data_IF_466213189959
#
_entry.id   IF_466213189959
#
_cell.length_a   1.000
_cell.length_b   1.000
_cell.length_c   1.000
_cell.angle_alpha   90.00
_cell.angle_beta   90.00
_cell.angle_gamma   90.00
#
_symmetry.space_group_name_H-M   'P 1'
#
loop_
_entity.id
_entity.type
_entity.pdbx_description
1 polymer ?
#
# COMPACT_ATOMS: atom_id res chain seq x y z
N UNK A 1 5.59 4.44 24.03
CA UNK A 1 4.89 3.29 23.74
C UNK A 1 3.84 4.01 22.27
N UNK A 2 4.05 3.32 21.33
CA UNK A 2 3.27 4.09 20.14
C UNK A 2 1.62 3.22 19.95
N UNK A 3 1.52 3.07 21.24
CA UNK A 3 -0.07 2.67 21.30
C UNK A 3 -0.52 2.78 22.47
N UNK A 4 -1.71 3.15 22.96
CA UNK A 4 -2.55 3.05 24.00
C UNK A 4 -3.09 1.64 23.73
N UNK A 5 -3.73 0.75 24.85
CA UNK A 5 -4.11 -0.81 23.96
C UNK A 5 -4.60 -1.23 25.40
N UNK A 6 -5.45 -1.95 25.70
CA UNK A 6 -5.92 -3.17 26.81
C UNK A 6 -6.40 -4.13 26.35
N UNK A 7 -5.87 -5.12 27.20
CA UNK A 7 -6.31 -6.55 26.46
C UNK A 7 -6.68 -7.18 28.32
N UNK A 8 -7.99 -8.29 27.44
CA UNK A 8 -8.25 -9.21 28.45
C UNK A 8 -8.44 -10.67 28.26
N UNK A 9 -8.57 -11.56 29.07
CA UNK A 9 -9.21 -12.81 28.79
C UNK A 9 -10.83 -12.65 29.36
N UNK A 10 -11.41 -13.09 28.59
CA UNK A 10 -13.23 -13.04 28.84
C UNK A 10 -13.53 -14.22 29.02
N UNK A 11 -14.27 -14.30 30.63
CA UNK A 11 -15.08 -15.96 30.94
C UNK A 11 -13.63 -16.94 30.90
N UNK A 12 -14.28 -17.99 31.15
CA UNK A 12 -13.62 -19.22 31.74
C UNK A 12 -13.11 -19.97 30.21
N UNK A 13 -13.30 -19.38 29.37
CA UNK A 13 -12.80 -19.71 28.01
C UNK A 13 -11.98 -19.25 27.58
N UNK A 14 -11.10 -18.07 28.32
CA UNK A 14 -9.71 -17.60 27.85
C UNK A 14 -9.55 -16.69 27.17
N UNK A 15 -11.03 -16.07 26.39
CA UNK A 15 -11.39 -15.68 24.50
C UNK A 15 -10.71 -14.02 24.74
N UNK A 16 -9.78 -13.71 23.89
CA UNK A 16 -9.08 -12.42 24.46
C UNK A 16 -9.89 -11.49 23.45
N UNK A 17 -10.28 -10.68 24.38
CA UNK A 17 -10.38 -9.00 24.20
C UNK A 17 -9.48 -8.22 23.93
N UNK A 18 -9.72 -7.88 22.77
CA UNK A 18 -8.32 -6.46 22.97
C UNK A 18 -8.91 -4.86 21.99
N UNK A 19 -8.84 -3.85 22.60
CA UNK A 19 -8.86 -2.77 22.36
C UNK A 19 -7.25 -1.92 21.99
N UNK A 20 -7.39 -0.91 21.20
CA UNK A 20 -6.45 0.16 21.30
C UNK A 20 -6.23 1.00 19.95
N UNK A 21 -5.38 2.17 20.81
CA UNK A 21 -5.38 3.23 19.66
C UNK A 21 -3.69 3.19 19.35
N UNK A 22 -3.38 3.24 18.17
CA UNK A 22 -2.11 4.07 18.18
C UNK A 22 -2.10 5.44 17.91
N UNK A 23 -1.29 6.28 18.18
CA UNK A 23 -0.62 7.19 18.83
C UNK A 23 -0.16 8.17 17.77
N UNK A 24 -0.78 7.74 16.75
CA UNK A 24 -0.02 8.40 15.31
C UNK A 24 -0.71 9.96 14.95
N UNK A 25 0.07 10.44 14.97
CA UNK A 25 -0.38 11.76 14.06
C UNK A 25 -1.34 11.58 12.84
N UNK A 26 -0.02 10.86 12.20
CA UNK A 26 -0.13 10.75 10.36
C UNK A 26 -1.46 9.77 10.14
N UNK A 27 -1.30 8.74 11.05
CA UNK A 27 -2.84 7.85 11.08
C UNK A 27 -3.77 8.38 10.93
N UNK A 28 -3.70 9.69 11.68
CA UNK A 28 -5.28 10.74 11.94
C UNK A 28 -5.34 11.38 10.66
N UNK A 29 -4.25 11.84 10.07
CA UNK A 29 -4.20 12.84 8.94
C UNK A 29 -4.83 11.92 7.87
N UNK A 30 -3.91 10.85 7.42
CA UNK A 30 -4.33 9.87 6.30
C UNK A 30 -6.10 9.19 6.78
N UNK A 31 -6.74 9.29 7.83
CA UNK A 31 -8.07 9.18 8.19
C UNK A 31 -8.51 10.65 7.96
N UNK A 32 -8.09 11.40 7.80
CA UNK A 32 -9.21 12.91 7.07
C UNK A 32 -9.23 13.62 5.75
N UNK A 33 -7.66 12.80 5.47
CA UNK A 33 -7.59 12.77 3.76
C UNK A 33 -8.64 11.72 3.19
N UNK A 34 -8.54 10.15 3.67
CA UNK A 34 -9.42 9.06 2.90
C UNK A 34 -11.25 9.17 3.50
N UNK A 35 -11.37 9.94 4.24
CA UNK A 35 -12.54 10.34 4.86
C UNK A 35 -13.38 8.82 5.64
N UNK A 36 -14.64 9.64 6.34
CA UNK A 36 -15.06 9.00 7.05
C UNK A 36 -15.83 7.46 6.04
N UNK A 37 -16.32 7.72 5.37
CA UNK A 37 -16.92 6.41 4.72
C UNK A 37 -15.23 5.07 4.52
N UNK A 38 -14.23 5.58 4.45
CA UNK A 38 -12.81 4.88 4.30
C UNK A 38 -13.25 4.44 5.71
N UNK A 39 -13.06 5.50 6.33
CA UNK A 39 -12.63 4.88 7.72
C UNK A 39 -13.44 4.01 8.55
N UNK A 40 -14.85 4.03 8.36
CA UNK A 40 -16.04 3.12 9.17
C UNK A 40 -15.25 1.62 8.33
N UNK A 41 -15.35 1.49 7.29
CA UNK A 41 -14.73 0.23 6.61
C UNK A 41 -13.45 -0.52 6.98
N UNK A 42 -12.19 0.30 6.83
CA UNK A 42 -11.45 0.06 7.36
C UNK A 42 -11.45 -0.84 8.96
N UNK A 43 -12.17 0.13 9.65
CA UNK A 43 -12.38 -0.20 11.26
C UNK A 43 -13.21 -1.50 11.53
N UNK A 44 -14.18 -1.42 10.55
CA UNK A 44 -15.22 -2.39 10.57
C UNK A 44 -14.64 -3.64 9.70
N UNK A 45 -13.24 -3.77 8.86
CA UNK A 45 -12.46 -5.07 8.37
C UNK A 45 -11.97 -5.43 10.19
N UNK A 46 -11.35 -3.97 10.43
CA UNK A 46 -10.01 -4.67 11.89
C UNK A 46 -11.33 -5.51 13.22
N UNK A 47 -12.74 -4.90 13.16
CA UNK A 47 -13.46 -5.44 14.07
C UNK A 47 -14.03 -6.56 14.04
N UNK A 48 -13.91 -7.02 12.42
CA UNK A 48 -13.73 -8.45 12.04
C UNK A 48 -12.96 -9.65 12.36
N UNK A 49 -11.64 -8.69 12.07
CA UNK A 49 -10.21 -9.82 12.33
C UNK A 49 -11.08 -9.56 13.93
N UNK A 50 -10.36 -8.42 14.40
CA UNK A 50 -10.36 -8.79 15.89
C UNK A 50 -11.30 -9.10 17.10
N UNK A 51 -12.05 -8.89 16.46
CA UNK A 51 -13.13 -9.47 18.06
C UNK A 51 -13.84 -10.57 17.27
N UNK A 52 -14.27 -10.97 16.09
CA UNK A 52 -15.00 -11.86 15.63
C UNK A 52 -14.44 -13.26 15.19
N UNK A 53 -13.18 -13.02 13.95
CA UNK A 53 -12.07 -14.37 13.96
C UNK A 53 -11.02 -14.48 14.77
N UNK A 54 -10.47 -13.70 15.56
CA UNK A 54 -9.53 -14.41 16.59
C UNK A 54 -10.00 -15.05 17.40
N UNK A 55 -11.17 -14.40 18.35
CA UNK A 55 -12.15 -15.43 19.35
C UNK A 55 -12.77 -16.76 18.74
N UNK A 56 -13.29 -16.69 17.06
CA UNK A 56 -13.63 -17.98 16.56
C UNK A 56 -12.61 -18.75 16.23
N UNK A 57 -11.26 -18.22 16.39
CA UNK A 57 -10.08 -19.77 15.69
C UNK A 57 -9.46 -20.02 17.21
N UNK A 58 -9.66 -18.98 18.05
CA UNK A 58 -9.34 -19.59 19.88
C UNK A 58 -10.34 -20.68 20.17
N UNK A 59 -11.46 -20.53 20.12
CA UNK A 59 -12.94 -21.22 20.56
C UNK A 59 -12.71 -22.89 19.52
N UNK A 60 -12.80 -22.72 18.21
CA UNK A 60 -12.82 -23.87 17.56
C UNK A 60 -11.86 -24.58 16.74
N UNK A 61 -10.53 -23.50 16.72
CA UNK A 61 -10.30 -24.33 15.55
C UNK A 61 -8.14 -24.09 16.42
N UNK A 62 -8.02 -23.73 17.47
CA UNK A 62 -6.75 -23.86 18.17
C UNK A 62 -6.36 -25.10 18.45
N UNK A 63 -7.29 -26.34 18.46
CA UNK A 63 -7.32 -27.34 18.31
C UNK A 63 -6.55 -28.50 17.13
N UNK A 64 -6.66 -27.62 16.09
CA UNK A 64 -6.08 -27.59 14.93
C UNK A 64 -4.58 -27.61 14.75
N UNK A 65 -4.00 -26.65 16.17
CA UNK A 65 -2.47 -26.79 15.34
C UNK A 65 -2.07 -26.47 16.87
N UNK A 66 -1.79 -27.58 17.27
CA UNK A 66 -1.12 -27.86 18.77
C UNK A 66 0.34 -27.58 19.32
N UNK A 67 1.26 -26.97 18.07
CA UNK A 67 2.18 -25.95 18.20
C UNK A 67 1.60 -24.58 18.66
N UNK A 68 0.82 -23.83 17.63
CA UNK A 68 0.34 -22.37 18.38
C UNK A 68 -0.17 -22.53 19.76
N UNK A 69 -1.11 -23.94 20.01
CA UNK A 69 -1.89 -23.23 21.16
C UNK A 69 -0.90 -23.70 22.12
N UNK A 70 0.18 -24.80 22.42
CA UNK A 70 1.17 -24.72 23.11
C UNK A 70 2.11 -23.22 23.74
N UNK A 71 2.34 -22.57 22.50
CA UNK A 71 3.12 -21.47 22.51
C UNK A 71 2.64 -20.63 22.84
N UNK A 72 1.18 -20.47 23.49
CA UNK A 72 0.18 -19.44 24.10
C UNK A 72 -0.47 -19.53 25.38
N UNK A 73 -0.04 -20.74 25.78
CA UNK A 73 -1.09 -21.39 27.56
C UNK A 73 -0.41 -20.69 28.64
N UNK A 74 0.45 -19.69 28.50
CA UNK A 74 0.61 -18.07 29.66
C UNK A 74 0.86 -17.29 28.94
N UNK A 75 0.42 -17.20 27.18
CA UNK A 75 1.04 -15.82 27.02
C UNK A 75 -0.23 -14.59 27.50
N UNK A 76 0.17 -13.59 28.03
CA UNK A 76 -0.61 -12.79 28.34
C UNK A 76 -1.75 -12.39 27.10
N UNK A 77 -2.61 -11.64 27.59
CA UNK A 77 -4.20 -11.65 26.48
C UNK A 77 -3.46 -11.15 25.31
N UNK A 78 -3.10 -9.82 25.34
CA UNK A 78 -2.73 -9.02 24.46
C UNK A 78 -1.46 -10.31 22.78
N UNK A 79 -0.43 -10.71 24.06
CA UNK A 79 0.37 -11.43 23.35
C UNK A 79 -0.25 -12.90 22.70
N UNK A 80 -1.22 -13.30 23.19
CA UNK A 80 -2.25 -14.45 22.76
C UNK A 80 -3.07 -14.02 21.03
N UNK A 81 -3.43 -12.58 21.37
CA UNK A 81 -4.25 -12.13 20.09
C UNK A 81 -3.04 -12.36 19.51
N UNK A 82 -2.36 -11.18 19.25
CA UNK A 82 -0.93 -11.00 18.36
C UNK A 82 -0.53 -12.05 17.87
N UNK A 83 -0.02 -13.32 18.57
CA UNK A 83 0.40 -14.66 18.09
C UNK A 83 -0.64 -15.48 17.05
N UNK A 84 -2.12 -15.30 17.51
CA UNK A 84 -2.85 -16.08 16.69
C UNK A 84 -3.23 -14.93 15.83
N UNK A 85 -3.46 -14.20 15.26
CA UNK A 85 -3.62 -12.80 14.17
C UNK A 85 -2.00 -13.15 13.45
N UNK A 86 -0.86 -13.17 13.99
CA UNK A 86 0.06 -13.35 13.18
C UNK A 86 0.47 -14.42 12.30
N UNK A 87 -0.47 -16.11 13.13
CA UNK A 87 -0.06 -17.05 12.50
C UNK A 87 -1.02 -16.92 11.89
N UNK A 88 -2.06 -16.73 11.72
CA UNK A 88 -3.25 -17.31 10.82
C UNK A 88 -4.46 -15.99 10.52
N UNK A 89 -4.71 -15.17 11.24
CA UNK A 89 -6.03 -14.39 10.82
C UNK A 89 -5.33 -13.21 9.97
N UNK A 90 -3.89 -12.79 10.16
CA UNK A 90 -3.68 -12.01 9.13
C UNK A 90 -3.69 -12.13 7.32
N UNK A 91 -3.45 -13.93 7.17
CA UNK A 91 -4.20 -14.05 5.94
C UNK A 91 -4.91 -14.30 5.34
N UNK A 92 -6.34 -14.27 6.37
CA UNK A 92 -6.86 -14.13 6.20
C UNK A 92 -8.02 -12.10 5.38
N UNK A 93 -6.92 -11.56 5.56
CA UNK A 93 -6.66 -10.79 5.04
C UNK A 93 -6.20 -10.12 4.04
N UNK A 94 -5.09 -11.65 3.43
CA UNK A 94 -4.50 -11.48 2.51
C UNK A 94 -5.12 -12.49 1.28
N UNK A 95 -5.64 -13.22 2.10
CA UNK A 95 -7.46 -13.81 1.20
C UNK A 95 -8.20 -12.51 0.54
N UNK A 96 -8.80 -12.00 1.22
CA UNK A 96 -9.71 -10.83 0.59
C UNK A 96 -8.73 -9.45 -0.11
N UNK A 97 -7.46 -9.17 0.06
CA UNK A 97 -7.11 -8.57 -0.34
C UNK A 97 -6.46 -9.04 -2.36
N UNK A 98 -6.11 -10.53 -2.12
CA UNK A 98 -5.82 -11.29 -3.19
C UNK A 98 -7.17 -11.17 -4.49
N UNK A 99 -8.75 -11.31 -3.48
CA UNK A 99 -9.54 -11.00 -4.42
C UNK A 99 -10.03 -10.01 -4.65
N UNK A 100 -9.88 -9.05 -3.69
CA UNK A 100 -9.92 -7.48 -3.99
C UNK A 100 -9.01 -6.89 -5.68
N UNK A 101 -7.53 -7.75 -5.92
CA UNK A 101 -6.57 -7.22 -6.67
C UNK A 101 -7.31 -7.81 -7.65
N UNK A 102 -7.90 -9.11 -7.96
CA UNK A 102 -8.12 -9.98 -9.55
C UNK A 102 -9.68 -9.32 -9.37
N UNK A 103 -10.96 -8.37 -8.94
CA UNK A 103 -11.40 -8.04 -8.94
C UNK A 103 -11.29 -6.51 -9.55
N UNK A 104 -10.71 -5.79 -9.01
CA UNK A 104 -9.91 -4.60 -9.73
C UNK A 104 -9.37 -5.04 -11.02
N UNK A 105 -8.62 -5.87 -11.08
CA UNK A 105 -8.19 -6.09 -12.73
C UNK A 105 -9.57 -6.55 -13.69
N UNK A 106 -10.57 -7.30 -12.87
CA UNK A 106 -11.64 -7.55 -13.86
C UNK A 106 -12.48 -6.07 -14.24
N UNK A 107 -12.28 -5.22 -13.13
CA UNK A 107 -13.21 -4.04 -13.41
C UNK A 107 -12.74 -3.38 -14.36
N UNK A 108 -11.33 -3.07 -14.57
CA UNK A 108 -10.30 -2.49 -15.55
C UNK A 108 -9.88 -2.60 -16.62
N UNK A 109 -10.37 -3.96 -17.13
CA UNK A 109 -10.09 -4.48 -17.87
C UNK A 109 -10.57 -4.06 -19.57
N UNK A 110 -11.44 -3.32 -19.83
CA UNK A 110 -11.95 -2.73 -20.72
C UNK A 110 -11.08 -1.07 -21.34
N UNK A 111 -10.50 -0.62 -19.76
CA UNK A 111 -9.62 0.35 -19.38
C UNK A 111 -8.43 -0.06 -20.07
N UNK A 112 -7.81 -1.04 -19.88
CA UNK A 112 -6.34 -1.70 -19.43
C UNK A 112 -6.27 -1.99 -21.25
N UNK A 113 -7.63 -2.82 -21.55
CA UNK A 113 -7.36 -2.75 -23.04
C UNK A 113 -7.30 -1.92 -24.04
N UNK A 114 -7.98 -0.65 -23.41
CA UNK A 114 -8.46 0.99 -24.92
C UNK A 114 -6.82 1.31 -24.11
N UNK A 115 -6.20 1.28 -23.34
CA UNK A 115 -5.03 2.06 -22.56
C UNK A 115 -3.80 1.17 -23.68
N UNK A 116 -4.16 -0.21 -23.85
CA UNK A 116 -3.05 -1.30 -24.93
C UNK A 116 -3.13 -0.69 -25.76
N UNK A 117 -4.34 -0.73 -26.82
CA UNK A 117 -4.84 -0.41 -27.92
C UNK A 117 -4.38 1.29 -28.20
N UNK A 118 -4.49 2.09 -27.23
CA UNK A 118 -3.26 3.33 -27.62
C UNK A 118 -2.28 3.52 -27.51
N UNK A 119 -1.60 2.88 -26.94
CA UNK A 119 -0.30 2.38 -26.82
C UNK A 119 0.38 2.11 -28.16
N UNK A 120 -0.23 1.15 -29.08
CA UNK A 120 0.30 0.83 -30.08
C UNK A 120 -0.26 1.53 -30.87
N UNK A 121 -1.16 2.23 -31.13
CA UNK A 121 -1.70 3.26 -32.47
C UNK A 121 -0.65 4.31 -32.21
N UNK A 122 -0.40 4.92 -31.72
CA UNK A 122 0.85 5.88 -30.79
C UNK A 122 1.91 5.53 -31.33
N UNK A 123 2.63 4.24 -30.94
CA UNK A 123 4.13 3.90 -31.83
C UNK A 123 3.94 3.96 -32.97
N UNK A 124 2.59 3.98 -33.62
CA UNK A 124 2.70 3.65 -35.46
C UNK A 124 2.23 5.07 -36.56
N UNK A 125 2.01 6.52 -35.25
CA UNK A 125 2.16 7.41 -36.07
C UNK A 125 3.02 8.85 -35.67
N UNK A 126 4.52 8.60 -35.59
CA UNK A 126 5.78 8.95 -35.43
C UNK A 126 5.62 9.70 -37.29
N UNK A 127 5.24 10.85 -37.47
CA UNK A 127 5.48 11.33 -38.44
C UNK A 127 5.61 13.00 -38.41
N UNK A 128 6.70 13.40 -39.44
CA UNK A 128 7.86 14.37 -38.92
C UNK A 128 7.04 16.06 -39.70
N UNK A 129 6.46 17.13 -38.59
CA UNK A 129 6.19 18.02 -38.68
C UNK A 129 6.74 19.03 -37.93
N UNK A 130 6.27 20.27 -38.55
CA UNK A 130 6.76 21.35 -37.73
C UNK A 130 6.14 21.40 -36.14
N UNK A 131 6.83 21.28 -34.96
CA UNK A 131 6.47 21.02 -33.57
C UNK A 131 6.29 21.89 -32.75
N UNK A 132 5.31 22.65 -32.25
CA UNK A 132 4.89 23.51 -31.32
C UNK A 132 5.76 23.24 -29.80
N UNK A 133 5.84 24.90 -29.36
CA UNK A 133 7.14 24.07 -28.19
C UNK A 133 6.48 23.80 -27.53
N UNK A 134 5.29 23.67 -27.43
CA UNK A 134 4.52 22.89 -25.88
C UNK A 134 4.06 21.21 -26.40
N UNK A 135 5.09 21.16 -27.51
CA UNK A 135 4.52 19.67 -27.91
C UNK A 135 5.68 19.19 -28.11
N UNK A 136 7.52 19.97 -28.25
CA UNK A 136 8.66 19.43 -28.37
C UNK A 136 8.58 17.87 -27.60
N UNK A 137 8.75 16.89 -27.73
CA UNK A 137 9.27 16.43 -26.89
C UNK A 137 10.27 15.24 -26.61
N UNK A 138 11.39 14.89 -25.94
CA UNK A 138 11.99 13.92 -26.53
C UNK A 138 12.15 13.02 -27.78
N UNK A 139 13.63 13.45 -28.19
CA UNK A 139 13.81 12.49 -29.63
C UNK A 139 13.46 10.76 -29.04
N UNK A 140 12.74 10.45 -30.00
CA UNK A 140 12.49 9.04 -29.73
C UNK A 140 13.85 8.00 -29.53
N UNK A 141 15.03 8.76 -30.47
CA UNK A 141 16.27 7.73 -30.68
C UNK A 141 16.99 7.49 -29.51
N UNK A 142 16.77 8.49 -29.18
CA UNK A 142 17.85 9.22 -27.24
C UNK A 142 16.36 8.15 -26.34
N UNK A 143 15.48 8.14 -26.34
CA UNK A 143 14.98 7.16 -25.63
C UNK A 143 14.87 6.29 -25.92
N UNK A 144 15.46 5.65 -26.89
CA UNK A 144 15.72 4.12 -27.11
C UNK A 144 17.15 3.52 -26.79
N UNK A 145 17.74 4.76 -26.82
CA UNK A 145 19.17 4.67 -26.67
C UNK A 145 19.34 4.06 -25.01
N UNK A 146 18.55 5.06 -24.15
CA UNK A 146 17.90 5.30 -22.90
C UNK A 146 17.61 4.17 -22.38
N UNK A 147 16.73 3.67 -22.66
CA UNK A 147 16.00 2.35 -22.80
C UNK A 147 16.33 1.07 -22.27
N UNK A 148 17.42 0.80 -23.64
CA UNK A 148 18.44 0.18 -23.39
C UNK A 148 19.54 -0.01 -22.81
N UNK A 149 20.05 1.15 -22.39
CA UNK A 149 21.26 1.68 -21.43
C UNK A 149 20.70 0.97 -19.79
N UNK A 150 19.05 1.53 -19.69
CA UNK A 150 18.95 1.50 -18.03
C UNK A 150 18.51 -0.32 -17.66
N UNK A 151 18.20 -0.36 -19.19
CA UNK A 151 18.00 -2.60 -18.96
C UNK A 151 19.28 -3.06 -18.92
N UNK A 152 20.40 -2.85 -19.11
CA UNK A 152 21.59 -3.47 -18.88
C UNK A 152 22.20 -3.77 -17.14
N UNK A 153 21.93 -2.89 -16.74
CA UNK A 153 22.03 -3.29 -15.12
C UNK A 153 21.03 -3.87 -14.42
N UNK A 154 20.07 -3.86 -15.18
CA UNK A 154 18.59 -4.36 -14.42
C UNK A 154 19.04 -5.93 -15.26
N UNK A 155 19.52 -6.42 -16.36
CA UNK A 155 19.52 -7.75 -16.16
C UNK A 155 20.72 -8.52 -16.50
N UNK A 156 21.77 -7.71 -15.65
CA UNK A 156 22.89 -8.09 -14.92
C UNK A 156 22.82 -8.48 -13.41
N UNK A 157 21.97 -7.42 -12.48
CA UNK A 157 21.03 -7.64 -11.64
C UNK A 157 19.81 -9.03 -11.58
N UNK A 158 19.61 -9.22 -12.63
CA UNK A 158 18.35 -10.42 -12.41
C UNK A 158 19.52 -11.49 -12.93
N UNK A 159 20.53 -11.67 -13.68
CA UNK A 159 21.14 -12.97 -13.59
C UNK A 159 22.38 -12.73 -12.44
N UNK A 160 22.84 -11.57 -10.98
CA UNK A 160 23.44 -11.98 -10.31
C UNK A 160 22.41 -12.73 -8.99
N UNK A 161 21.29 -12.70 -9.42
CA UNK A 161 20.32 -13.06 -8.64
C UNK A 161 19.72 -14.62 -8.93
N UNK A 162 19.40 -14.98 -10.09
CA UNK A 162 18.78 -16.14 -10.45
C UNK A 162 19.88 -17.12 -10.94
N UNK A 163 21.01 -16.70 -11.45
CA UNK A 163 22.31 -17.49 -11.83
C UNK A 163 21.93 -18.36 -13.41
N UNK A 164 20.97 -18.13 -13.72
CA UNK A 164 20.45 -18.87 -14.76
C UNK A 164 20.42 -18.05 -16.41
N UNK A 165 21.88 -17.55 -17.27
CA UNK A 165 20.95 -16.77 -18.64
C UNK A 165 19.73 -17.32 -19.28
N UNK A 166 19.21 -18.46 -19.31
CA UNK A 166 18.06 -18.84 -20.25
C UNK A 166 16.99 -18.36 -19.28
N UNK A 167 17.16 -18.05 -17.67
CA UNK A 167 16.09 -16.94 -17.40
C UNK A 167 15.69 -15.18 -17.32
N UNK A 168 17.16 -15.14 -16.63
CA UNK A 168 17.51 -13.60 -16.89
C UNK A 168 17.10 -13.26 -18.03
N UNK A 169 17.34 -13.67 -19.33
CA UNK A 169 17.58 -12.93 -20.65
C UNK A 169 15.35 -12.62 -20.62
N UNK A 170 14.95 -13.86 -20.73
CA UNK A 170 13.33 -14.20 -20.40
C UNK A 170 12.83 -13.09 -19.18
N UNK A 171 13.26 -13.02 -18.36
CA UNK A 171 12.95 -12.23 -17.24
C UNK A 171 12.95 -10.75 -17.75
N UNK A 172 13.77 -10.18 -18.09
CA UNK A 172 14.17 -9.12 -18.76
C UNK A 172 13.31 -8.36 -19.91
N UNK A 173 13.20 -9.37 -20.28
CA UNK A 173 12.29 -9.60 -21.96
C UNK A 173 10.75 -9.03 -20.97
N UNK A 174 10.65 -10.16 -20.58
CA UNK A 174 8.99 -9.73 -19.72
C UNK A 174 8.68 -8.28 -19.04
N UNK A 175 9.95 -7.88 -18.36
CA UNK A 175 10.03 -7.08 -17.81
C UNK A 175 9.36 -5.78 -18.86
N UNK A 176 10.68 -5.63 -20.15
CA UNK A 176 10.05 -4.42 -20.91
C UNK A 176 9.00 -4.42 -21.39
N UNK A 177 8.53 -5.86 -21.76
CA UNK A 177 6.96 -5.93 -22.56
C UNK A 177 6.15 -5.47 -21.72
N UNK A 178 5.66 -5.81 -20.46
CA UNK A 178 5.24 -5.92 -19.52
C UNK A 178 5.32 -4.32 -18.39
N UNK A 179 6.51 -3.74 -18.71
CA UNK A 179 6.49 -2.09 -18.39
C UNK A 179 5.95 -1.14 -19.65
N UNK A 180 6.32 -1.45 -20.73
CA UNK A 180 5.79 -0.76 -22.01
C UNK A 180 4.23 -0.83 -22.03
N UNK A 181 3.29 -2.33 -21.76
CA UNK A 181 2.20 -1.78 -22.11
C UNK A 181 1.14 -1.47 -20.79
N UNK A 182 2.00 -1.36 -19.37
CA UNK A 182 1.37 -1.20 -18.22
C UNK A 182 1.69 0.26 -18.20
N UNK A 183 2.95 0.75 -18.23
CA UNK A 183 3.13 2.14 -18.38
C UNK A 183 1.95 3.01 -19.52
N UNK A 184 1.71 2.43 -20.49
CA UNK A 184 0.82 2.88 -21.35
C UNK A 184 -0.95 2.83 -20.69
N UNK A 185 -0.83 2.14 -20.25
CA UNK A 185 -1.97 1.87 -19.56
C UNK A 185 -2.40 2.78 -18.20
N UNK A 186 -1.33 2.96 -17.63
CA UNK A 186 -1.34 4.06 -16.54
C UNK A 186 -0.99 5.35 -16.82
N UNK A 187 -0.42 5.71 -17.70
CA UNK A 187 -0.35 7.21 -18.34
C UNK A 187 -2.06 7.50 -18.47
N UNK A 188 -2.26 6.88 -19.78
CA UNK A 188 -4.21 6.67 -20.24
C UNK A 188 -5.04 7.07 -18.83
N UNK A 189 -4.93 6.65 -17.93
CA UNK A 189 -6.00 6.39 -16.73
C UNK A 189 -5.03 7.86 -16.33
N UNK A 190 -4.02 7.94 -15.43
CA UNK A 190 -3.70 9.08 -14.91
C UNK A 190 -4.16 10.40 -15.64
N UNK A 191 -3.72 10.41 -16.49
CA UNK A 191 -3.90 11.54 -17.88
C UNK A 191 -5.97 12.20 -17.96
N UNK A 192 -6.37 10.65 -17.86
CA UNK A 192 -7.91 10.80 -18.02
C UNK A 192 -8.99 10.97 -16.49
N UNK A 193 -8.18 10.30 -15.14
CA UNK A 193 -9.48 10.29 -14.43
C UNK A 193 -8.54 10.65 -12.92
N UNK A 194 -7.19 11.46 -13.22
CA UNK A 194 -5.85 11.22 -11.91
C UNK A 194 -5.38 10.24 -11.22
N UNK A 195 -3.67 10.93 -11.17
CA UNK A 195 -2.86 9.25 -10.61
C UNK A 195 -3.37 9.01 -9.43
N UNK A 196 -4.22 9.44 -8.47
CA UNK A 196 -5.08 9.26 -7.41
C UNK A 196 -5.92 8.06 -7.86
N UNK A 197 -6.66 7.92 -9.02
CA UNK A 197 -7.32 6.66 -9.25
C UNK A 197 -6.39 5.91 -10.10
N UNK A 198 -5.65 6.20 -10.47
CA UNK A 198 -4.77 5.46 -11.51
C UNK A 198 -4.34 3.51 -10.39
N UNK A 199 -4.39 2.17 -11.29
CA UNK A 199 -4.55 1.39 -10.41
C UNK A 199 -3.21 0.60 -10.54
N UNK A 200 -2.50 1.67 -9.82
CA UNK A 200 -0.64 0.74 -9.63
C UNK A 200 -0.40 -0.68 -9.22
N UNK A 201 -1.60 -0.63 -7.81
CA UNK A 201 -1.48 -1.89 -7.48
C UNK A 201 -2.22 -2.85 -7.75
N UNK A 202 -2.95 -2.70 -8.59
CA UNK A 202 -3.42 -3.52 -9.88
C UNK A 202 -2.40 -4.12 -10.69
N UNK A 203 -1.88 -3.26 -11.45
CA UNK A 203 -1.02 -3.60 -12.61
C UNK A 203 -0.07 -4.13 -11.91
N UNK A 204 0.92 -4.21 -10.53
CA UNK A 204 1.56 -4.88 -10.12
C UNK A 204 1.20 -6.14 -9.82
N UNK A 205 0.17 -6.39 -9.17
CA UNK A 205 -0.81 -7.65 -8.80
C UNK A 205 -0.49 -8.21 -10.33
N UNK A 206 -1.20 -7.83 -11.33
CA UNK A 206 -1.18 -8.22 -12.76
C UNK A 206 0.43 -9.01 -12.98
N UNK A 207 1.25 -7.77 -13.08
CA UNK A 207 3.01 -8.04 -13.53
C UNK A 207 2.95 -9.28 -12.76
N UNK A 208 2.84 -9.04 -11.62
CA UNK A 208 3.55 -10.25 -10.45
C UNK A 208 2.99 -11.52 -10.73
N UNK A 209 1.47 -11.88 -10.62
CA UNK A 209 0.93 -13.13 -11.41
C UNK A 209 1.07 -13.66 -12.76
N UNK A 210 1.77 -12.53 -14.11
CA UNK A 210 1.53 -13.24 -15.04
C UNK A 210 3.27 -13.57 -15.37
N UNK A 211 4.36 -12.92 -14.30
CA UNK A 211 5.30 -12.84 -14.48
C UNK A 211 5.75 -14.54 -13.58
N UNK A 212 5.05 -14.62 -12.31
CA UNK A 212 4.90 -16.10 -11.94
C UNK A 212 4.82 -17.20 -12.56
N UNK A 213 3.22 -16.78 -13.38
CA UNK A 213 2.90 -18.02 -14.03
C UNK A 213 3.96 -17.96 -15.55
N UNK A 214 4.74 -17.36 -15.88
CA UNK A 214 5.92 -17.54 -17.31
C UNK A 214 7.25 -18.14 -16.40
N UNK A 215 7.43 -17.75 -14.79
CA UNK A 215 8.69 -18.35 -14.34
C UNK A 215 8.11 -19.28 -13.59
N UNK A 216 7.23 -20.34 -13.73
CA UNK A 216 7.16 -21.33 -13.16
C UNK A 216 7.08 -22.59 -13.93
N UNK A 217 6.78 -21.66 -15.59
CA UNK A 217 7.61 -22.51 -16.95
C UNK A 217 8.94 -22.40 -17.05
N UNK A 218 9.78 -21.42 -16.70
CA UNK A 218 10.96 -21.56 -17.38
C UNK A 218 12.09 -22.11 -16.42
N UNK A 219 11.54 -21.78 -15.01
CA UNK A 219 12.33 -22.36 -13.64
C UNK A 219 12.08 -23.54 -13.66
N UNK A 220 10.79 -24.43 -13.76
CA UNK A 220 10.69 -25.50 -13.05
C UNK A 220 11.06 -25.64 -11.78
N UNK A 221 11.69 -26.89 -11.31
CA UNK A 221 12.19 -27.13 -9.97
C UNK A 221 13.05 -25.84 -9.42
N UNK A 222 14.18 -25.26 -10.38
CA UNK A 222 14.84 -24.52 -9.76
C UNK A 222 14.04 -23.38 -9.08
N UNK A 223 13.07 -22.79 -9.66
CA UNK A 223 11.81 -22.23 -8.96
C UNK A 223 11.50 -22.11 -7.69
N UNK A 224 11.78 -23.27 -6.79
CA UNK A 224 11.75 -23.59 -5.57
C UNK A 224 12.93 -23.89 -4.82
N UNK A 225 13.99 -23.06 -5.53
CA UNK A 225 15.60 -23.19 -4.29
C UNK A 225 15.56 -22.15 -3.74
N UNK A 226 15.59 -22.10 -2.27
CA UNK A 226 15.79 -21.22 -1.19
C UNK A 226 16.58 -20.21 -1.67
N UNK A 227 16.63 -19.04 -1.77
CA UNK A 227 17.55 -18.05 -1.82
C UNK A 227 17.09 -16.80 -0.91
N UNK A 228 18.40 -16.18 -0.40
CA UNK A 228 18.31 -14.41 -0.18
C UNK A 228 18.53 -15.08 1.82
N UNK A 229 17.79 -14.50 2.87
CA UNK A 229 17.99 -14.22 4.00
C UNK A 229 16.81 -14.79 4.57
N UNK A 230 15.90 -14.95 3.83
CA UNK A 230 14.41 -15.18 4.07
C UNK A 230 13.84 -16.70 3.59
N UNK A 231 14.68 -17.22 3.04
CA UNK A 231 14.82 -18.63 2.26
C UNK A 231 13.70 -18.50 1.43
N UNK A 232 13.53 -17.99 0.20
CA UNK A 232 12.25 -17.38 -0.63
C UNK A 232 12.18 -18.71 -1.85
N UNK A 233 11.46 -18.86 -2.24
CA UNK A 233 11.69 -19.14 -3.54
C UNK A 233 12.19 -18.85 -4.53
N UNK A 234 13.38 -18.96 -5.54
CA UNK A 234 14.02 -18.34 -6.47
C UNK A 234 12.90 -17.70 -7.33
N UNK A 235 11.85 -18.47 -7.59
CA UNK A 235 10.55 -18.22 -8.71
C UNK A 235 10.16 -16.78 -8.21
N UNK A 236 9.76 -16.74 -6.82
CA UNK A 236 8.83 -15.76 -6.21
C UNK A 236 9.50 -14.34 -6.15
N UNK A 237 11.17 -14.16 -5.68
CA UNK A 237 11.78 -13.17 -5.58
C UNK A 237 12.04 -12.78 -6.89
N UNK A 238 12.20 -13.50 -8.21
CA UNK A 238 12.37 -12.74 -9.08
C UNK A 238 10.92 -12.43 -10.06
N UNK A 239 9.84 -12.66 -9.42
CA UNK A 239 8.47 -12.44 -9.98
C UNK A 239 8.27 -10.98 -9.42
N UNK A 240 8.67 -10.74 -8.05
CA UNK A 240 8.48 -9.64 -7.49
C UNK A 240 9.54 -8.47 -7.99
N UNK A 241 10.93 -9.25 -8.55
CA UNK A 241 11.83 -8.28 -9.05
C UNK A 241 11.05 -7.22 -10.34
N UNK A 242 10.77 -8.13 -11.29
CA UNK A 242 10.19 -7.76 -12.39
C UNK A 242 9.06 -7.02 -11.88
N UNK A 243 7.89 -7.65 -10.92
CA UNK A 243 6.76 -6.13 -10.47
C UNK A 243 6.62 -5.39 -10.29
N UNK A 244 8.58 -4.81 -9.10
CA UNK A 244 8.87 -3.75 -8.39
C UNK A 244 9.18 -2.78 -9.63
N UNK A 245 9.79 -3.65 -10.89
CA UNK A 245 10.82 -2.18 -11.91
C UNK A 245 9.08 -1.77 -12.27
N UNK A 246 8.14 -2.93 -13.03
CA UNK A 246 6.69 -2.36 -13.75
C UNK A 246 5.96 -1.72 -13.01
N UNK A 247 5.94 -1.63 -11.54
CA UNK A 247 5.26 -0.91 -10.15
C UNK A 247 5.81 0.48 -10.07
N UNK A 248 7.24 0.61 -10.30
CA UNK A 248 8.21 2.22 -10.79
C UNK A 248 7.33 2.90 -12.03
N UNK A 249 8.12 1.94 -12.92
CA UNK A 249 7.51 2.17 -14.20
C UNK A 249 6.30 2.99 -14.54
N UNK A 250 5.08 2.29 -14.20
CA UNK A 250 3.63 2.40 -14.03
C UNK A 250 3.68 3.87 -13.61
N UNK A 251 4.07 3.82 -12.44
CA UNK A 251 3.71 4.92 -11.44
C UNK A 251 4.33 6.12 -11.77
N UNK A 252 5.71 6.19 -12.29
CA UNK A 252 6.44 7.54 -12.82
C UNK A 252 5.61 7.74 -14.10
N UNK A 253 5.64 6.83 -15.13
CA UNK A 253 4.42 7.12 -16.44
C UNK A 253 3.31 7.70 -16.52
N UNK A 254 2.21 7.58 -15.49
CA UNK A 254 1.26 7.85 -14.61
C UNK A 254 1.32 9.86 -14.50
N UNK A 255 2.40 9.74 -13.30
CA UNK A 255 2.69 10.99 -13.08
C UNK A 255 3.35 11.96 -14.18
N UNK A 256 4.13 11.48 -15.25
CA UNK A 256 4.62 12.14 -16.21
C UNK A 256 3.64 12.83 -16.91
N UNK A 257 2.28 12.05 -17.19
CA UNK A 257 1.37 12.27 -18.09
C UNK A 257 0.91 13.62 -17.33
N UNK A 258 0.46 13.55 -15.81
CA UNK A 258 0.06 14.42 -15.22
C UNK A 258 0.75 15.97 -15.19
N UNK A 259 2.20 15.71 -15.34
CA UNK A 259 3.32 16.89 -15.70
C UNK A 259 3.47 17.70 -16.48
N UNK A 260 3.07 16.65 -17.60
CA UNK A 260 3.18 17.12 -18.96
C UNK A 260 1.30 17.96 -19.01
N UNK A 261 0.79 17.16 -19.10
CA UNK A 261 -0.66 18.11 -18.83
C UNK A 261 -0.56 19.32 -17.83
N UNK A 262 -0.02 19.40 -17.17
CA UNK A 262 0.27 20.38 -16.11
C UNK A 262 1.10 21.66 -16.71
N UNK A 263 2.24 21.01 -17.25
CA UNK A 263 3.03 21.97 -18.38
C UNK A 263 2.45 22.43 -19.36
N UNK A 264 1.68 21.39 -20.05
CA UNK A 264 0.93 21.90 -21.36
C UNK A 264 0.09 23.47 -21.13
N UNK A 265 -0.53 23.08 -19.59
CA UNK A 265 -1.53 24.24 -19.09
C UNK A 265 -0.64 25.66 -19.13
N UNK A 266 0.42 25.63 -18.25
CA UNK A 266 1.22 26.64 -18.06
C UNK A 266 1.90 27.03 -19.26
N UNK A 267 2.38 26.63 -20.75
CA UNK A 267 2.92 26.77 -21.66
C UNK A 267 4.53 26.05 -21.66
N UNK A 268 4.93 25.20 -20.96
CA UNK A 268 5.87 24.64 -20.36
C UNK A 268 6.59 23.57 -21.92
N UNK A 269 7.74 23.40 -21.72
CA UNK A 269 8.58 22.27 -23.39
C UNK A 269 7.98 21.40 -22.53
N UNK A 270 7.64 20.54 -23.26
CA UNK A 270 7.94 19.04 -22.77
C UNK A 270 9.14 17.91 -22.45
N UNK A 271 10.13 18.36 -23.21
CA UNK A 271 11.47 17.74 -22.85
C UNK A 271 12.00 18.02 -21.82
N UNK A 272 12.10 19.24 -21.61
CA UNK A 272 12.26 19.83 -20.13
C UNK A 272 11.88 19.15 -19.16
N UNK A 273 10.53 18.61 -19.46
CA UNK A 273 9.52 18.00 -17.70
C UNK A 273 10.20 16.83 -17.62
N UNK A 274 10.66 16.06 -18.89
CA UNK A 274 11.13 15.06 -18.74
C UNK A 274 12.63 14.40 -18.06
N UNK A 275 13.37 15.44 -18.66
CA UNK A 275 14.78 15.44 -18.14
C UNK A 275 14.83 15.69 -16.69
N UNK A 276 13.79 16.97 -16.18
CA UNK A 276 14.09 17.19 -14.76
C UNK A 276 12.88 15.86 -13.92
N UNK A 277 12.23 15.46 -14.45
CA UNK A 277 12.05 13.73 -13.71
C UNK A 277 12.60 12.82 -13.57
N UNK A 278 13.64 12.74 -14.90
CA UNK A 278 14.11 11.54 -14.92
C UNK A 278 15.40 11.80 -13.80
N UNK A 279 15.94 13.22 -13.63
CA UNK A 279 16.82 13.98 -12.47
C UNK A 279 15.95 13.86 -10.78
N UNK A 280 14.92 13.72 -10.73
CA UNK A 280 14.12 13.94 -10.03
C UNK A 280 13.87 12.11 -9.60
N UNK A 281 13.90 11.67 -10.10
CA UNK A 281 13.26 9.91 -9.92
C UNK A 281 14.54 9.42 -9.76
N UNK A 282 15.90 9.93 -10.21
CA UNK A 282 17.28 9.29 -9.95
C UNK A 282 17.33 9.58 -8.49
N UNK A 283 17.43 10.89 -8.45
CA UNK A 283 17.89 11.56 -7.17
C UNK A 283 16.63 11.03 -5.98
N UNK A 284 15.66 10.59 -5.82
CA UNK A 284 14.60 9.69 -4.78
C UNK A 284 15.79 8.58 -4.84
N UNK A 285 15.51 7.73 -5.86
CA UNK A 285 16.41 6.52 -5.63
C UNK A 285 17.56 6.40 -4.83
N UNK A 286 18.48 7.05 -5.23
CA UNK A 286 20.02 7.75 -4.14
C UNK A 286 19.12 7.99 -2.74
N UNK A 287 18.68 8.41 -2.24
CA UNK A 287 17.65 8.86 -0.90
C UNK A 287 16.62 7.40 -0.69
N UNK A 288 16.22 6.90 -1.29
CA UNK A 288 15.10 5.76 -0.98
C UNK A 288 15.93 4.55 0.13
N UNK A 289 16.83 4.29 -0.82
CA UNK A 289 17.60 2.83 -0.65
C UNK A 289 18.68 2.98 0.70
N UNK A 290 18.79 3.53 1.48
CA UNK A 290 19.65 3.96 2.73
C UNK A 290 18.45 4.08 3.28
N UNK A 291 17.34 4.98 3.41
CA UNK A 291 16.70 5.32 4.01
C UNK A 291 15.77 4.58 4.68
N UNK A 292 15.27 3.52 3.65
CA UNK A 292 14.60 1.83 3.52
C UNK A 292 15.29 1.17 4.36
N UNK A 293 17.33 1.00 4.37
CA UNK A 293 17.44 -0.13 5.18
C UNK A 293 17.67 0.33 6.16
N UNK A 294 17.73 1.94 7.00
CA UNK A 294 18.07 2.22 8.26
C UNK A 294 16.65 1.61 9.17
N UNK A 295 15.55 2.29 8.43
CA UNK A 295 14.52 1.81 9.11
C UNK A 295 14.20 -0.05 9.21
N UNK A 296 14.39 -0.46 8.20
CA UNK A 296 14.38 -1.97 8.62
C UNK A 296 15.66 -2.45 9.37
N UNK A 297 16.79 -2.19 9.20
CA UNK A 297 18.05 -1.96 10.85
C UNK A 297 16.81 -1.50 12.08
N UNK A 298 16.47 -0.58 12.32
CA UNK A 298 15.93 0.20 13.52
C UNK A 298 14.71 -0.82 14.17
N UNK A 299 13.61 -0.99 12.66
CA UNK A 299 12.34 -1.58 13.47
C UNK A 299 11.98 -2.65 12.39
N UNK A 300 12.54 -3.11 11.55
CA UNK A 300 12.08 -4.56 10.62
C UNK A 300 11.02 -4.41 9.77
N UNK A 301 11.27 -4.37 8.40
CA UNK A 301 10.23 -3.84 7.74
C UNK A 301 8.94 -5.51 8.30
N UNK A 302 7.98 -5.40 7.96
CA UNK A 302 7.12 -5.83 8.54
C UNK A 302 6.79 -6.56 9.87
N UNK A 303 7.82 -5.71 10.61
CA UNK A 303 7.16 -6.13 12.30
C UNK A 303 6.06 -5.34 12.22
N UNK A 304 5.50 -5.70 14.23
CA UNK A 304 4.52 -4.87 14.50
C UNK A 304 4.18 -3.17 14.32
N UNK A 305 5.88 -2.53 14.83
CA UNK A 305 6.20 -1.54 14.56
C UNK A 305 6.20 -0.89 13.12
N UNK A 306 6.53 -1.74 12.47
CA UNK A 306 6.88 -1.20 10.84
C UNK A 306 5.93 -2.02 10.03
N UNK A 307 4.92 -2.06 10.08
CA UNK A 307 3.52 -3.29 9.16
C UNK A 307 3.92 -2.98 7.85
N UNK A 308 4.30 -3.83 7.09
CA UNK A 308 4.55 -4.02 5.36
C UNK A 308 3.22 -4.48 4.50
N UNK A 309 2.13 -3.97 4.75
CA UNK A 309 0.81 -5.50 4.09
C UNK A 309 0.68 -5.38 2.96
N UNK A 310 1.04 -4.72 1.82
CA UNK A 310 1.08 -4.60 0.28
C UNK A 310 2.12 -5.60 0.09
N UNK A 311 3.77 -5.09 0.98
CA UNK A 311 4.60 -6.22 0.30
C UNK A 311 4.23 -7.86 1.04
N UNK A 312 3.83 -8.03 2.37
CA UNK A 312 3.29 -9.30 2.45
C UNK A 312 2.20 -9.85 1.45
N UNK A 313 1.33 -8.96 1.13
CA UNK A 313 0.71 -9.62 -0.19
C UNK A 313 1.35 -10.10 -1.37
N UNK A 314 2.25 -9.06 -1.94
CA UNK A 314 3.21 -9.52 -3.07
C UNK A 314 3.99 -10.78 -2.48
N UNK A 315 4.13 -10.60 -1.31
CA UNK A 315 5.45 -11.84 -1.26
C UNK A 315 3.93 -13.45 -0.58
N UNK A 316 3.23 -12.91 -0.70
CA UNK A 316 2.55 -14.50 -0.21
C UNK A 316 1.92 -14.77 -1.59
N UNK A 317 1.68 -14.31 -2.32
CA UNK A 317 0.80 -14.09 -3.79
C UNK A 317 2.21 -15.19 -4.60
N UNK A 318 3.22 -14.28 -4.58
CA UNK A 318 4.52 -14.91 -5.22
C UNK A 318 5.26 -16.27 -4.58
N UNK A 319 4.92 -16.00 -3.71
CA UNK A 319 5.57 -17.59 -2.69
C UNK A 319 4.49 -19.29 -2.77
N UNK A 320 3.16 -18.56 -3.32
CA UNK A 320 2.13 -19.77 -2.92
C UNK A 320 1.91 -20.18 -4.83
N UNK A 321 2.37 -19.49 -5.48
CA UNK A 321 3.00 -19.74 -6.89
C UNK A 321 3.72 -20.61 -7.03
N UNK A 322 4.84 -20.94 -5.91
CA UNK A 322 6.14 -21.28 -6.12
C UNK A 322 6.25 -22.34 -4.88
N UNK A 323 5.00 -23.05 -4.89
CA UNK A 323 4.99 -24.04 -3.45
C UNK A 323 5.18 -23.83 -2.07
N UNK A 324 4.53 -22.33 -1.71
CA UNK A 324 4.60 -22.21 -0.58
C UNK A 324 3.74 -22.36 0.93
N UNK A 325 4.16 -23.21 1.26
CA UNK A 325 3.19 -23.81 2.92
C UNK A 325 2.19 -22.54 3.32
N UNK A 326 1.66 -22.26 2.79
CA UNK A 326 0.73 -20.68 3.34
C UNK A 326 -0.85 -21.93 3.61
N UNK A 327 -1.29 -20.81 4.54
CA UNK A 327 -2.57 -21.53 5.56
C UNK A 327 -3.51 -21.22 4.26
N UNK A 328 -3.38 -22.05 3.47
CA UNK A 328 -4.74 -21.75 2.23
C UNK A 328 -5.99 -21.94 2.50
N UNK A 329 -6.55 -22.59 3.06
CA UNK A 329 -7.71 -22.93 4.27
C UNK A 329 -8.46 -21.19 4.52
N UNK A 330 -7.77 -20.96 5.40
CA UNK A 330 -8.01 -19.36 5.78
C UNK A 330 -7.54 -18.26 4.90
N UNK A 331 -6.75 -18.49 3.83
CA UNK A 331 -6.89 -17.43 2.26
C UNK A 331 -7.65 -17.68 1.77
N UNK A 332 -8.55 -18.65 1.22
CA UNK A 332 -9.85 -19.48 0.96
C UNK A 332 -10.84 -18.67 1.35
N UNK A 333 -11.10 -18.65 2.60
CA UNK A 333 -12.19 -18.49 3.30
C UNK A 333 -12.02 -16.67 3.14
N UNK A 334 -10.95 -16.04 3.91
CA UNK A 334 -10.40 -15.05 3.55
C UNK A 334 -10.92 -13.93 1.38
N UNK A 335 -10.71 -14.68 1.08
CA UNK A 335 -11.34 -14.56 -0.35
C UNK A 335 -12.86 -14.83 -0.71
N UNK A 336 -13.43 -15.65 0.10
CA UNK A 336 -14.94 -15.80 0.33
C UNK A 336 -15.48 -14.27 0.88
N UNK A 337 -14.72 -13.75 1.87
CA UNK A 337 -15.06 -12.81 2.64
C UNK A 337 -15.26 -11.64 1.76
N UNK A 338 -14.07 -11.28 0.85
CA UNK A 338 -13.81 -10.26 -0.17
C UNK A 338 -14.71 -10.40 -1.10
N UNK A 339 -14.99 -11.40 -1.83
CA UNK A 339 -15.87 -12.08 -2.81
C UNK A 339 -17.54 -11.47 -1.77
N UNK A 340 -17.98 -11.71 -0.73
CA UNK A 340 -19.15 -11.00 -0.07
C UNK A 340 -18.92 -9.56 -0.21
N UNK A 341 -17.39 -8.96 0.38
CA UNK A 341 -17.71 -7.32 0.51
C UNK A 341 -17.46 -6.63 -1.39
N UNK A 342 -16.99 -7.12 -1.97
CA UNK A 342 -17.30 -6.97 -3.65
C UNK A 342 -19.27 -7.13 -4.05
N UNK A 343 -19.30 -8.63 -3.65
CA UNK A 343 -21.02 -8.20 -4.36
C UNK A 343 -21.72 -7.12 -3.18
N UNK A 344 -21.85 -7.02 -1.67
CA UNK A 344 -22.28 -5.93 -1.01
C UNK A 344 -21.93 -4.32 -2.03
N UNK A 345 -20.26 -3.80 -2.29
CA UNK A 345 -20.10 -2.82 -2.69
C UNK A 345 -20.60 -2.87 -4.20
N UNK A 346 -21.06 -3.41 -4.77
CA UNK A 346 -21.61 -3.57 -6.27
C UNK A 346 -23.01 -3.35 -6.03
N UNK A 347 -23.85 -4.23 -5.00
CA UNK A 347 -25.28 -4.06 -4.70
C UNK A 347 -25.06 -2.08 -4.60
N UNK A 348 -24.53 -1.64 -3.41
CA UNK A 348 -24.66 -0.31 -2.77
C UNK A 348 -24.45 0.42 -4.21
N UNK A 349 -23.51 0.12 -5.19
CA UNK A 349 -23.23 1.10 -6.53
C UNK A 349 -24.38 0.81 -7.20
N UNK A 350 -25.41 0.00 -7.22
CA UNK A 350 -26.42 0.02 -8.17
C UNK A 350 -27.62 0.46 -7.83
N UNK A 351 -27.72 0.76 -6.65
CA UNK A 351 -28.97 1.53 -5.52
C UNK A 351 -28.55 2.33 -5.35
N UNK A 352 -27.53 3.30 -5.62
CA UNK A 352 -26.98 4.66 -5.99
C UNK A 352 -26.79 5.41 -4.63
N UNK A 353 -26.40 4.24 -3.37
CA UNK A 353 -26.09 4.53 -1.88
C UNK A 353 -24.67 5.04 -2.33
N UNK A 354 -24.23 6.38 -1.51
CA UNK A 354 -23.37 6.85 -1.35
C UNK A 354 -22.09 5.99 -0.37
N UNK A 355 -22.80 5.84 0.41
CA UNK A 355 -21.69 4.61 1.12
C UNK A 355 -20.84 3.55 0.07
N UNK A 356 -19.57 3.56 -0.06
CA UNK A 356 -19.04 2.09 -0.75
C UNK A 356 -18.17 1.60 0.47
N UNK A 357 -18.29 0.17 -0.26
CA UNK A 357 -17.04 -0.78 0.74
C UNK A 357 -16.02 -1.32 -0.04
N UNK A 358 -14.98 -0.62 -0.23
CA UNK A 358 -13.44 -0.42 -1.61
C UNK A 358 -13.59 -1.61 -0.35
N UNK A 359 -13.32 -2.69 -1.36
CA UNK A 359 -12.58 -4.06 -1.03
C UNK A 359 -11.25 -4.17 -0.17
N UNK A 360 -10.51 -3.58 -0.90
CA UNK A 360 -9.39 -3.00 -0.76
C UNK A 360 -8.58 -2.47 0.58
N UNK A 361 -9.90 -1.28 0.81
CA UNK A 361 -9.76 -1.20 2.41
C UNK A 361 -10.18 -1.63 3.53
N UNK A 362 -11.70 -2.54 3.05
CA UNK A 362 -11.82 -3.59 3.94
C UNK A 362 -10.57 -4.50 4.15
N UNK A 363 -10.40 -5.22 3.00
CA UNK A 363 -8.93 -5.99 3.18
C UNK A 363 -7.69 -5.64 3.98
N UNK A 364 -7.52 -4.81 3.84
CA UNK A 364 -6.20 -3.70 4.89
C UNK A 364 -6.81 -3.73 5.94
N UNK A 365 -7.87 -3.59 6.71
CA UNK A 365 -8.89 -3.63 8.11
C UNK A 365 -8.71 -4.93 8.61
N UNK A 366 -9.01 -5.63 7.71
CA UNK A 366 -9.13 -7.64 8.19
C UNK A 366 -7.70 -8.03 8.20
N UNK A 367 -6.34 -7.03 7.61
CA UNK A 367 -4.86 -7.62 7.71
C UNK A 367 -4.57 -7.03 8.68
N UNK A 368 -4.85 -5.78 9.01
CA UNK A 368 -3.85 -5.13 10.03
C UNK A 368 -4.36 -4.90 11.58
N UNK A 369 -3.35 -4.71 12.52
CA UNK A 369 -4.10 -4.49 14.07
C UNK A 369 -5.13 -3.30 13.80
N UNK A 370 -5.87 -3.39 15.20
CA UNK A 370 -6.98 -2.62 15.00
C UNK A 370 -6.52 -1.50 15.89
N UNK A 371 -5.11 -1.26 16.65
CA UNK A 371 -4.79 0.66 17.02
C UNK A 371 -5.18 0.96 16.06
N UNK A 372 -4.36 0.57 14.75
CA UNK A 372 -3.77 1.35 13.67
C UNK A 372 -5.50 2.28 12.85
N UNK A 373 -6.61 1.44 12.59
CA UNK A 373 -7.47 1.71 12.37
C UNK A 373 -8.04 2.44 13.15
N UNK A 374 -8.08 2.76 14.35
CA UNK A 374 -8.92 3.55 15.64
C UNK A 374 -8.75 5.37 14.76
N UNK A 375 -7.18 5.42 14.65
CA UNK A 375 -6.83 7.09 14.73
C UNK A 375 -7.36 7.07 12.93
N UNK A 376 -7.10 6.41 12.00
CA UNK A 376 -7.61 6.86 10.52
C UNK A 376 -9.44 6.78 10.70
N UNK A 377 -9.82 6.48 11.33
CA UNK A 377 -11.40 6.63 11.60
C UNK A 377 -11.68 7.56 12.53
N UNK A 378 -10.77 7.70 13.53
CA UNK A 378 -11.27 9.60 13.92
C UNK A 378 -10.45 10.88 13.22
N UNK A 379 -9.75 10.44 12.27
CA UNK A 379 -9.22 11.23 11.50
C UNK A 379 -10.96 11.55 9.83
N UNK A 380 -10.97 10.33 9.99
CA UNK A 380 -12.57 10.79 9.19
C UNK A 380 -13.52 10.99 9.81
N UNK A 381 -13.83 10.76 11.09
CA UNK A 381 -14.77 11.31 11.79
C UNK A 381 -14.84 12.79 11.62
N UNK A 382 -13.59 13.35 12.16
CA UNK A 382 -13.10 15.18 11.82
C UNK A 382 -13.13 15.68 11.24
N UNK A 383 -12.81 14.84 9.68
CA UNK A 383 -13.20 15.47 8.35
C UNK A 383 -14.66 15.51 8.10
N UNK A 384 -15.93 14.82 8.69
CA UNK A 384 -17.32 14.25 8.62
C UNK A 384 -17.83 15.43 9.46
N UNK A 385 -16.93 15.89 10.81
CA UNK A 385 -17.56 16.87 11.35
C UNK A 385 -17.33 17.96 10.78
N UNK A 386 -16.17 18.59 10.42
CA UNK A 386 -15.26 19.73 8.99
C UNK A 386 -17.01 20.19 7.70
N UNK A 387 -17.14 19.07 7.48
CA UNK A 387 -18.14 19.45 6.44
C UNK A 387 -19.79 19.51 6.83
N UNK A 388 -19.87 18.83 7.99
CA UNK A 388 -20.97 18.98 8.95
C UNK A 388 -21.25 20.30 9.34
N UNK A 389 -20.14 21.06 9.98
CA UNK A 389 -19.63 22.67 10.26
C UNK A 389 -20.24 23.53 9.12
N UNK A 390 -19.82 23.06 8.07
CA UNK A 390 -19.57 24.33 6.58
C UNK A 390 -21.36 24.10 5.72
N UNK A 391 -21.77 22.93 6.90
CA UNK A 391 -23.08 22.33 6.04
C UNK A 391 -23.18 22.18 4.89
N UNK A 392 -22.35 21.41 4.29
CA UNK A 392 -22.05 20.79 2.43
C UNK A 392 -23.17 20.11 2.31
N UNK A 393 -23.87 20.48 1.50
CA UNK A 393 -24.70 19.00 1.00
C UNK A 393 -24.01 17.93 0.37
N UNK A 394 -24.76 16.89 0.37
CA UNK A 394 -23.46 15.63 -0.29
C UNK A 394 -23.53 15.59 -1.55
N UNK A 395 -24.17 15.94 -2.32
CA UNK A 395 -23.92 16.05 -3.82
C UNK A 395 -23.16 17.48 -4.22
N UNK A 396 -22.40 18.29 -2.87
CA UNK A 396 -21.41 19.29 -3.16
C UNK A 396 -19.88 19.27 -3.50
N UNK A 397 -19.76 18.48 -4.68
CA UNK A 397 -18.10 17.73 -4.25
C UNK A 397 -16.78 18.90 -4.57
N UNK A 398 -17.41 19.92 -5.12
CA UNK A 398 -16.73 21.39 -5.52
C UNK A 398 -16.57 21.95 -3.50
N UNK A 399 -17.63 22.20 -3.01
CA UNK A 399 -17.45 23.02 -1.79
C UNK A 399 -16.94 21.70 -1.16
N UNK A 400 -17.25 20.47 -0.41
CA UNK A 400 -16.70 19.46 0.02
C UNK A 400 -15.22 19.78 -0.32
N UNK A 401 -14.30 19.72 -1.53
CA UNK A 401 -12.87 19.99 -2.27
C UNK A 401 -12.43 21.32 -1.67
N UNK A 402 -13.22 22.62 -2.22
CA UNK A 402 -12.44 23.47 -0.86
C UNK A 402 -12.57 23.58 0.35
N UNK A 403 -13.19 23.38 1.47
CA UNK A 403 -13.93 23.02 2.66
C UNK A 403 -12.37 21.98 3.21
N UNK A 404 -12.47 21.22 2.31
CA UNK A 404 -11.06 20.28 2.96
C UNK A 404 -9.70 20.51 2.78
N UNK A 405 -9.41 21.52 2.04
CA UNK A 405 -7.99 22.26 1.43
C UNK A 405 -6.87 22.46 2.60
N UNK A 406 -7.54 23.34 3.42
CA UNK A 406 -6.50 23.53 4.67
C UNK A 406 -6.30 22.32 5.68
N UNK A 407 -7.26 21.26 5.81
CA UNK A 407 -6.91 20.14 6.53
C UNK A 407 -6.82 19.00 6.04
N UNK A 408 -6.44 18.79 4.53
CA UNK A 408 -5.87 18.03 3.70
C UNK A 408 -4.03 18.55 3.65
N UNK A 409 -3.80 19.66 3.42
CA UNK A 409 -2.52 20.44 3.33
C UNK A 409 -2.04 20.31 5.48
N UNK A 410 -2.76 20.54 6.44
CA UNK A 410 -2.24 19.84 7.74
C UNK A 410 -2.17 18.74 7.49
N UNK A 411 -3.11 17.54 7.55
CA UNK A 411 -2.95 16.25 7.56
C UNK A 411 -1.50 15.43 6.88
N UNK A 412 -1.27 16.25 5.17
CA UNK A 412 -0.05 15.63 4.76
C UNK A 412 1.36 16.34 5.52
N UNK A 413 1.24 17.64 6.11
CA UNK A 413 2.35 18.26 6.96
C UNK A 413 2.49 17.02 8.30
N UNK A 414 1.55 16.40 9.00
CA UNK A 414 1.49 15.39 10.24
C UNK A 414 1.92 14.10 9.23
N UNK A 415 1.59 14.01 8.46
CA UNK A 415 1.87 12.50 7.36
C UNK A 415 3.63 12.59 7.36
N UNK A 416 3.81 14.41 6.71
CA UNK A 416 5.19 13.82 6.28
C UNK A 416 6.37 14.08 7.31
N UNK A 417 5.63 14.90 8.70
CA UNK A 417 6.62 15.30 9.83
C UNK A 417 6.95 14.14 11.00
N UNK A 418 5.33 13.66 11.01
CA UNK A 418 5.87 11.84 11.59
C UNK A 418 7.18 11.05 10.95
N UNK A 419 6.57 11.12 9.66
CA UNK A 419 7.74 10.04 8.59
C UNK A 419 9.16 10.50 8.49
N UNK A 420 8.98 12.02 9.11
CA UNK A 420 11.22 12.61 8.81
C UNK A 420 11.12 12.22 10.45
N UNK A 421 10.14 12.59 11.54
CA UNK A 421 10.54 12.47 12.88
C UNK A 421 11.37 10.72 12.96
N UNK A 422 10.19 9.42 12.15
CA UNK A 422 10.23 8.18 12.58
C UNK A 422 11.68 7.93 12.07
N UNK A 423 12.02 8.38 10.97
CA UNK A 423 13.87 8.66 10.33
C UNK A 423 14.90 8.93 11.46
N UNK A 424 14.40 10.42 11.83
CA UNK A 424 15.30 10.95 12.88
C UNK A 424 15.87 10.33 13.99
N UNK A 425 14.40 9.49 14.52
CA UNK A 425 14.30 8.93 15.84
C UNK A 425 15.14 7.07 15.40
N UNK A 426 15.47 6.35 14.28
CA UNK A 426 16.06 5.51 13.78
C UNK A 426 17.53 5.81 13.87
N UNK A 427 17.95 6.86 13.33
CA UNK A 427 19.25 7.12 13.42
C UNK A 427 20.13 6.90 14.79
N UNK A 428 19.70 7.30 16.11
CA UNK A 428 20.26 6.90 16.93
C UNK A 428 20.33 5.66 17.47
N UNK A 429 18.98 4.81 17.05
CA UNK A 429 18.56 3.57 17.33
C UNK A 429 19.83 3.02 16.67
N UNK A 430 20.35 2.61 15.48
CA UNK A 430 21.31 2.09 14.89
C UNK A 430 22.30 2.57 14.77
N UNK A 431 22.60 3.54 15.12
CA UNK A 431 24.27 3.98 15.56
C UNK A 431 24.64 3.34 17.17
N UNK A 432 23.67 3.08 18.10
CA UNK A 432 23.66 2.97 19.18
C UNK A 432 23.59 1.37 19.68
N UNK A 433 22.65 0.68 18.51
CA UNK A 433 22.55 -0.42 18.52
C UNK A 433 21.58 -1.05 19.99
N UNK A 434 20.67 0.21 20.41
CA UNK A 434 20.16 0.23 21.43
C UNK A 434 18.55 0.77 21.09
N UNK A 435 17.98 -0.31 21.62
CA UNK A 435 16.21 0.29 20.47
C UNK A 435 15.66 1.58 21.82
N UNK A 436 16.09 1.51 23.02
CA UNK A 436 15.54 2.28 24.24
C UNK A 436 16.60 3.14 24.50
N UNK A 437 17.50 4.20 23.63
CA UNK A 437 17.81 4.99 23.76
C UNK A 437 17.35 6.03 24.03
N UNK A 438 16.06 6.67 23.06
CA UNK A 438 15.14 7.49 23.32
C UNK A 438 13.99 7.24 24.35
N UNK A 439 13.81 5.75 25.24
CA UNK A 439 12.95 5.40 26.25
C UNK A 439 13.09 6.31 27.02
N UNK A 440 11.99 6.76 27.82
CA UNK A 440 12.02 7.11 29.17
C UNK A 440 11.74 6.23 30.30
N UNK A 441 11.96 6.96 31.43
CA UNK A 441 12.36 5.81 32.73
C UNK A 441 11.01 4.90 32.97
N UNK A 442 11.08 3.53 33.41
CA UNK A 442 9.79 2.93 33.55
C UNK A 442 8.93 3.54 34.41
N UNK A 443 9.57 4.15 35.24
CA UNK A 443 8.49 5.32 36.33
C UNK A 443 7.53 6.44 35.66
N UNK A 444 7.71 6.33 34.74
CA UNK A 444 7.02 7.58 33.83
C UNK A 444 5.85 6.51 33.07
N UNK A 445 5.13 6.08 34.15
CA UNK A 445 3.89 5.39 33.64
C UNK A 445 2.80 5.76 32.63
N UNK A 446 3.02 7.28 32.97
CA UNK A 446 2.40 8.74 31.72
C UNK A 446 2.41 8.67 30.65
N UNK A 447 3.08 7.74 30.07
CA UNK A 447 3.64 8.25 28.59
C UNK A 447 2.74 7.61 27.43
N UNK A 448 2.04 6.42 27.42
CA UNK A 448 0.67 6.36 26.85
C UNK A 448 -0.80 7.41 27.12
N UNK A 449 -0.92 7.81 28.24
CA UNK A 449 -2.13 8.92 28.72
C UNK A 449 -1.39 10.23 27.98
N UNK A 450 -0.49 10.30 28.40
CA UNK A 450 0.04 11.88 27.59
C UNK A 450 0.08 12.02 25.88
N UNK A 451 0.83 10.87 25.12
CA UNK A 451 0.25 10.54 23.71
C UNK A 451 -1.41 10.73 23.30
N UNK A 452 -2.34 9.85 24.03
CA UNK A 452 -3.55 10.50 24.18
C UNK A 452 -3.94 11.66 24.34
N UNK A 453 -3.28 12.40 24.92
CA UNK A 453 -3.72 13.82 24.91
C UNK A 453 -3.22 14.63 23.89
N UNK A 454 -2.27 14.51 23.25
CA UNK A 454 -1.08 14.65 22.23
C UNK A 454 -2.07 14.33 21.30
N UNK A 455 -2.60 13.51 21.01
CA UNK A 455 -3.19 13.42 19.76
C UNK A 455 -4.77 13.63 20.15
N UNK A 456 -5.54 13.51 20.84
CA UNK A 456 -6.41 14.46 20.77
C UNK A 456 -6.66 16.11 20.54
N UNK A 457 -5.06 16.18 21.30
CA UNK A 457 -4.53 18.10 20.50
C UNK A 457 -4.75 18.09 19.44
N UNK A 458 -3.83 17.11 19.19
CA UNK A 458 -3.18 17.59 17.52
C UNK A 458 -4.97 17.20 16.39
N UNK A 459 -5.72 16.03 16.96
CA UNK A 459 -7.24 16.62 15.87
C UNK A 459 -8.24 16.82 16.92
N UNK A 460 -7.99 17.66 17.26
CA UNK A 460 -9.03 19.24 17.74
C UNK A 460 -7.94 20.28 16.84
N UNK A 461 -6.66 20.31 16.65
CA UNK A 461 -5.98 21.46 16.07
C UNK A 461 -6.43 20.99 14.07
N UNK A 462 -6.57 20.01 14.23
CA UNK A 462 -7.02 19.64 12.45
C UNK A 462 -8.70 19.46 12.16
N UNK A 463 -9.12 19.27 13.39
CA UNK A 463 -10.49 20.10 13.35
C UNK A 463 -11.07 21.72 13.40
N UNK A 464 -9.80 22.80 13.92
CA UNK A 464 -9.99 23.76 13.66
C UNK A 464 -8.99 24.33 12.83
N UNK A 465 -8.13 23.63 11.98
CA UNK A 465 -8.12 23.92 10.89
C UNK A 465 -8.89 23.95 9.85
N UNK A 466 -9.42 22.49 9.72
CA UNK A 466 -10.38 22.55 8.55
C UNK A 466 -11.73 23.44 9.37
N UNK A 467 -11.80 23.55 10.20
CA UNK A 467 -13.05 25.37 9.87
C UNK A 467 -12.71 26.47 9.43
N UNK A 468 -11.54 26.79 9.47
CA UNK A 468 -10.84 27.95 8.58
C UNK A 468 -10.70 28.15 7.25
N UNK A 469 -11.53 26.98 6.33
CA UNK A 469 -11.50 26.79 5.20
C UNK A 469 -12.76 27.15 4.43
N UNK A 470 -13.60 28.44 5.69
CA UNK A 470 -14.55 29.57 4.65
C UNK A 470 -13.68 31.44 4.77
N UNK A 471 -12.66 30.98 5.37
CA UNK A 471 -12.31 32.86 5.16
C UNK A 471 -11.08 33.32 4.09
N UNK A 472 -11.15 32.18 3.24
CA UNK A 472 -10.14 32.78 2.04
C UNK A 472 -10.90 32.82 0.23
N UNK A 473 -11.93 32.94 0.13
CA UNK A 473 -12.61 33.10 -0.77
C UNK A 473 -13.17 34.83 -0.69
#
# INVERSE_FOLDING_TARGET
PDTWAQATYLGSSRLVGYIGTNLSPALLGVGYIVGLNVGIVVLSGSILSWHIAIPLYQQFFMGSDPALAQSLVDAPAADAAFGIWGAKIRYLGVGAMLIGGVWTLFSLRKSLFSGVKSGFAAARKSGGGVVAETERDLPMKWMLVALVLCTLPLLALYQAIVQQWHVSIPMTIIMIVAGFLFVSVSGYLAGLIGSSNNPVSGITISTILFASAVLVLLLGKDGLVPVGIGAAPLGAVAAIMIGAVVCCAAAVGGDNLQDLKTGYLVGATPWKQQFMLAIGAFSCALIMAPVLNLLAAAYGIGSKTLPAPQAMLMASVAKGLFGGQLPWAIIAIGAGVGAAIIAVDEWLKRTGKRFRVPVLAAAIGIYLPLELMVPIFLGGLIAHLVERFHKIGGDDEEGRDRVHRPGVLFAAGLITGEALMGIGIALPIVITNNKDVLALPEGFHLNQWIGLVILALVGWLLYRVGKRGEQAA
#
